data_IF_924268614291
#
_entry.id   IF_924268614291
#
_cell.length_a   1.000
_cell.length_b   1.000
_cell.length_c   1.000
_cell.angle_alpha   90.00
_cell.angle_beta   90.00
_cell.angle_gamma   90.00
#
_symmetry.space_group_name_H-M   'P 1'
#
loop_
_entity.id
_entity.type
_entity.pdbx_description
1 polymer ?
#
# COMPACT_ATOMS: atom_id res chain seq x y z
N UNK A 1 -33.22 -33.92 -1.22
CA UNK A 1 -32.81 -33.20 -0.42
C UNK A 1 -32.22 -33.53 0.92
N UNK A 2 -30.72 -32.87 0.77
CA UNK A 2 -29.82 -33.12 1.68
C UNK A 2 -30.14 -32.59 2.80
N UNK A 3 -30.64 -32.65 4.00
CA UNK A 3 -30.98 -31.78 5.01
C UNK A 3 -29.59 -31.86 6.33
N UNK A 4 -28.50 -30.85 5.78
CA UNK A 4 -27.46 -30.67 6.28
C UNK A 4 -27.81 -30.06 8.33
N UNK A 5 -27.19 -31.44 8.75
CA UNK A 5 -27.55 -30.85 10.27
C UNK A 5 -26.92 -29.56 10.92
N UNK A 6 -28.08 -28.56 11.49
CA UNK A 6 -27.71 -26.95 11.89
C UNK A 6 -26.39 -27.26 12.94
N UNK A 7 -26.09 -28.05 13.81
CA UNK A 7 -24.74 -28.16 14.25
C UNK A 7 -23.45 -28.28 12.69
N UNK A 8 -23.65 -28.66 11.79
CA UNK A 8 -22.31 -29.01 10.88
C UNK A 8 -22.62 -27.39 10.19
N UNK A 9 -23.60 -26.94 9.87
CA UNK A 9 -23.87 -25.50 9.16
C UNK A 9 -23.13 -24.40 10.79
N UNK A 10 -23.23 -24.55 12.28
CA UNK A 10 -22.71 -23.67 13.09
C UNK A 10 -21.28 -23.57 12.98
N UNK A 11 -20.47 -24.96 12.93
CA UNK A 11 -19.25 -25.55 12.85
C UNK A 11 -18.45 -24.92 11.64
N UNK A 12 -19.25 -25.13 10.73
CA UNK A 12 -18.58 -24.59 9.70
C UNK A 12 -18.39 -22.86 9.57
N UNK A 13 -19.53 -22.12 10.38
CA UNK A 13 -19.44 -20.76 10.01
C UNK A 13 -18.46 -20.77 11.13
N UNK A 14 -18.71 -21.12 12.19
CA UNK A 14 -17.29 -20.64 13.00
C UNK A 14 -15.76 -20.63 12.53
N UNK A 15 -15.47 -21.84 11.74
CA UNK A 15 -14.51 -22.51 11.37
C UNK A 15 -13.79 -20.83 9.89
N UNK A 16 -14.97 -20.62 9.60
CA UNK A 16 -14.91 -19.63 8.64
C UNK A 16 -14.52 -17.97 9.33
N UNK A 17 -15.03 -17.79 10.46
CA UNK A 17 -14.26 -16.58 11.10
C UNK A 17 -13.62 -16.48 12.05
N UNK A 18 -13.31 -17.84 12.35
CA UNK A 18 -11.63 -18.13 13.21
C UNK A 18 -10.57 -17.70 11.83
N UNK A 19 -10.52 -18.61 10.70
CA UNK A 19 -9.67 -18.37 9.96
C UNK A 19 -9.30 -17.33 9.28
N UNK A 20 -10.91 -16.27 9.26
CA UNK A 20 -10.73 -14.94 8.98
C UNK A 20 -10.01 -14.01 9.74
N UNK A 21 -10.52 -14.21 10.82
CA UNK A 21 -9.40 -13.42 12.09
C UNK A 21 -8.07 -13.76 12.04
N UNK A 22 -7.48 -14.72 11.58
CA UNK A 22 -6.11 -15.28 12.01
C UNK A 22 -5.68 -14.10 10.09
N UNK A 23 -5.90 -14.31 9.36
CA UNK A 23 -5.51 -13.62 7.99
C UNK A 23 -5.56 -12.15 8.64
N UNK A 24 -6.45 -11.58 8.71
CA UNK A 24 -6.33 -10.44 9.47
C UNK A 24 -5.52 -9.76 10.14
N UNK A 25 -5.31 -10.53 11.29
CA UNK A 25 -4.38 -10.43 12.48
C UNK A 25 -2.71 -10.74 11.71
N UNK A 26 -2.85 -11.50 10.99
CA UNK A 26 -1.29 -11.83 10.49
C UNK A 26 -0.92 -10.68 9.16
N UNK A 27 -2.09 -10.13 8.88
CA UNK A 27 -1.83 -9.36 7.46
C UNK A 27 -1.21 -7.87 8.41
N UNK A 28 -2.10 -7.55 9.54
CA UNK A 28 -1.91 -6.15 9.92
C UNK A 28 0.03 -6.09 10.95
N UNK A 29 -0.09 -7.33 11.52
CA UNK A 29 1.50 -7.48 12.07
C UNK A 29 2.50 -7.78 10.81
N UNK A 30 2.59 -8.45 10.27
CA UNK A 30 3.60 -8.46 9.02
C UNK A 30 3.57 -6.76 8.21
N UNK A 31 2.30 -6.38 7.74
CA UNK A 31 2.73 -4.97 7.56
C UNK A 31 2.72 -3.82 8.19
N UNK A 32 3.19 -4.04 9.45
CA UNK A 32 3.62 -3.53 10.88
C UNK A 32 5.07 -3.52 10.59
N UNK A 33 5.53 -4.84 10.62
CA UNK A 33 6.91 -5.17 10.43
C UNK A 33 7.64 -4.56 9.02
N UNK A 34 6.62 -4.80 8.08
CA UNK A 34 6.91 -4.73 6.49
C UNK A 34 7.51 -2.93 6.39
N UNK A 35 6.43 -2.02 7.26
CA UNK A 35 6.20 -0.69 7.10
C UNK A 35 7.81 0.05 7.66
N UNK A 36 7.71 -0.77 9.05
CA UNK A 36 9.11 -0.41 10.03
C UNK A 36 10.69 -0.83 9.00
N UNK A 37 10.42 -2.11 8.56
CA UNK A 37 11.88 -2.14 7.47
C UNK A 37 11.93 -1.77 6.42
N UNK A 38 11.25 -0.66 5.98
CA UNK A 38 11.00 0.41 4.99
C UNK A 38 11.47 1.13 5.25
N UNK A 39 10.91 1.39 6.49
CA UNK A 39 11.56 2.65 6.74
C UNK A 39 13.17 2.84 7.17
N UNK A 40 13.57 1.72 7.91
CA UNK A 40 15.07 1.49 8.52
C UNK A 40 15.52 1.34 6.99
N UNK A 41 15.25 0.61 6.12
CA UNK A 41 16.11 0.62 5.00
C UNK A 41 16.02 2.18 4.00
N UNK A 42 14.70 3.01 4.22
CA UNK A 42 14.91 4.26 3.36
C UNK A 42 15.88 5.28 4.62
N UNK A 43 16.01 5.18 5.59
CA UNK A 43 16.84 5.52 6.45
C UNK A 43 18.98 5.42 6.45
N UNK A 44 18.67 4.04 5.62
CA UNK A 44 20.30 3.37 5.39
C UNK A 44 20.51 3.68 4.29
N UNK A 45 19.55 3.83 3.09
CA UNK A 45 19.57 4.52 1.98
C UNK A 45 19.85 5.85 2.01
N UNK A 46 19.39 6.98 2.26
CA UNK A 46 19.87 7.74 2.94
C UNK A 46 21.44 8.42 3.49
N UNK A 47 21.92 7.48 4.44
CA UNK A 47 22.90 7.71 5.19
C UNK A 47 23.96 6.93 3.54
N UNK A 48 23.82 5.83 3.43
CA UNK A 48 24.47 5.63 1.92
C UNK A 48 24.89 6.67 0.67
N UNK A 49 23.55 7.57 0.23
CA UNK A 49 23.47 8.01 -0.84
C UNK A 49 23.25 7.20 -1.54
N UNK A 50 22.34 5.77 -1.58
CA UNK A 50 21.65 5.25 -2.63
C UNK A 50 21.15 5.67 -3.71
N UNK A 51 21.33 5.49 -4.84
CA UNK A 51 20.62 6.32 -5.63
C UNK A 51 20.16 4.97 -6.82
N UNK A 52 18.92 4.39 -6.71
CA UNK A 52 18.10 3.45 -7.58
C UNK A 52 18.01 3.67 -9.26
N UNK A 53 18.47 3.32 -10.45
CA UNK A 53 18.35 3.73 -11.74
C UNK A 53 17.45 3.34 -12.21
N UNK A 54 15.89 4.07 -12.89
CA UNK A 54 15.01 4.09 -12.97
C UNK A 54 14.34 2.56 -13.51
N UNK A 55 15.05 2.11 -14.84
CA UNK A 55 15.23 0.89 -15.18
C UNK A 55 15.11 0.10 -14.37
N UNK A 56 16.37 -0.08 -13.49
CA UNK A 56 16.33 -1.01 -11.87
C UNK A 56 15.14 -0.57 -11.23
N UNK A 57 14.35 0.28 -10.83
CA UNK A 57 13.57 0.49 -9.99
C UNK A 57 11.97 -0.24 -10.48
N UNK A 58 12.07 0.06 -11.85
CA UNK A 58 10.66 -0.74 -12.64
C UNK A 58 10.98 -2.33 -12.86
N UNK A 59 11.90 -2.39 -13.09
CA UNK A 59 12.19 -4.12 -12.97
C UNK A 59 12.66 -4.94 -11.54
N UNK A 60 12.87 -4.16 -10.60
CA UNK A 60 12.70 -4.87 -9.14
C UNK A 60 11.46 -4.67 -8.70
N UNK A 61 10.87 -3.85 -8.48
CA UNK A 61 8.97 -3.28 -8.61
C UNK A 61 8.47 -4.66 -9.03
N UNK A 62 8.52 -4.69 -10.31
CA UNK A 62 7.18 -5.42 -10.86
C UNK A 62 8.37 -7.12 -10.68
N UNK A 63 9.55 -7.60 -10.86
CA UNK A 63 9.76 -8.20 -10.46
C UNK A 63 9.81 -9.33 -9.28
N UNK A 64 9.90 -8.35 -8.59
CA UNK A 64 9.40 -8.76 -6.57
C UNK A 64 8.12 -8.66 -6.56
N UNK A 65 6.97 -7.91 -6.73
CA UNK A 65 5.80 -8.41 -6.96
C UNK A 65 5.35 -9.60 -7.36
N UNK A 66 5.55 -9.66 -8.76
CA UNK A 66 5.25 -11.45 -9.04
C UNK A 66 6.29 -12.41 -8.78
N UNK A 67 7.50 -11.78 -8.09
CA UNK A 67 7.78 -13.50 -7.63
C UNK A 67 7.35 -13.46 -5.66
N UNK A 68 6.94 -12.48 -5.23
CA UNK A 68 5.60 -12.26 -4.03
C UNK A 68 4.57 -13.25 -4.28
N UNK A 69 4.06 -12.81 -5.36
CA UNK A 69 2.40 -13.30 -5.93
C UNK A 69 3.13 -15.14 -5.60
N UNK A 70 3.62 -15.05 -6.85
CA UNK A 70 4.35 -16.67 -6.98
C UNK A 70 4.59 -17.48 -6.25
N UNK A 71 5.35 -16.93 -4.68
CA UNK A 71 5.47 -18.02 -3.49
C UNK A 71 4.90 -17.45 -2.55
N UNK A 72 3.53 -16.79 -2.32
CA UNK A 72 2.64 -15.93 -1.49
C UNK A 72 2.12 -17.00 -0.67
N UNK A 73 2.40 -18.44 -1.30
CA UNK A 73 1.85 -19.82 -0.43
C UNK A 73 3.23 -20.68 0.80
N UNK A 74 4.11 -19.63 -0.08
CA UNK A 74 5.54 -20.52 0.32
C UNK A 74 6.15 -19.46 1.96
N UNK A 75 7.16 -20.07 2.46
CA UNK A 75 8.14 -19.04 3.79
C UNK A 75 8.83 -17.87 2.43
N UNK A 76 9.33 -18.52 1.52
CA UNK A 76 9.89 -17.68 0.58
C UNK A 76 8.88 -16.25 -0.22
N UNK A 77 8.11 -15.83 -0.19
CA UNK A 77 6.80 -14.97 -0.21
C UNK A 77 6.81 -13.87 1.20
N UNK A 78 7.27 -14.39 2.23
CA UNK A 78 7.65 -13.02 3.30
C UNK A 78 8.86 -12.73 3.16
N UNK A 79 10.37 -13.73 2.76
CA UNK A 79 11.22 -13.18 2.45
C UNK A 79 11.30 -12.08 1.25
N UNK A 80 10.86 -12.64 -0.16
CA UNK A 80 10.90 -11.83 -0.85
C UNK A 80 9.86 -10.51 -0.75
N UNK A 81 8.36 -10.67 -0.12
CA UNK A 81 7.53 -9.51 0.60
C UNK A 81 8.84 -8.10 1.21
N UNK A 82 9.33 -8.94 2.20
CA UNK A 82 11.00 -7.85 3.32
C UNK A 82 11.58 -7.29 2.28
N UNK A 83 12.04 -8.09 1.18
CA UNK A 83 12.92 -7.70 -0.10
C UNK A 83 12.84 -6.61 -0.66
N UNK A 84 10.86 -6.85 -0.89
CA UNK A 84 10.18 -5.66 -1.68
C UNK A 84 9.92 -4.14 -0.92
N UNK A 85 9.52 -4.65 -0.09
CA UNK A 85 9.30 -2.98 0.80
C UNK A 85 10.76 -2.69 1.35
N UNK A 86 11.67 -3.12 1.56
CA UNK A 86 13.12 -2.98 1.30
C UNK A 86 13.77 -2.18 0.50
N UNK A 87 13.47 -2.87 -0.97
CA UNK A 87 13.71 -2.40 -1.82
C UNK A 87 12.79 -0.55 -2.45
N UNK A 88 12.17 -0.65 -1.92
CA UNK A 88 10.78 0.57 -2.02
C UNK A 88 11.59 1.48 -1.02
N UNK A 89 11.70 1.00 -0.14
CA UNK A 89 12.61 1.73 1.08
C UNK A 89 13.96 2.13 0.74
N UNK A 90 14.87 1.61 0.18
CA UNK A 90 15.86 2.11 -0.44
C UNK A 90 15.60 3.17 -1.40
N UNK A 91 14.53 2.44 -2.58
CA UNK A 91 14.36 3.64 -3.72
C UNK A 91 13.63 4.84 -3.52
N UNK A 92 13.33 5.28 -2.38
CA UNK A 92 12.34 6.27 -2.01
C UNK A 92 13.51 7.00 -1.39
N UNK A 93 14.96 6.75 -0.85
CA UNK A 93 16.10 7.72 -0.19
C UNK A 93 16.55 8.78 -0.78
N UNK A 94 16.82 8.58 -1.81
CA UNK A 94 17.16 9.98 -2.56
C UNK A 94 16.55 10.95 -2.54
N UNK A 95 14.69 10.92 -2.68
CA UNK A 95 13.86 11.62 -2.55
C UNK A 95 13.74 12.49 -1.46
N UNK A 96 13.48 11.58 -0.16
CA UNK A 96 13.85 11.88 1.38
C UNK A 96 14.79 12.69 1.32
N UNK A 97 16.11 12.42 1.21
CA UNK A 97 17.56 13.03 0.88
C UNK A 97 17.35 14.39 0.50
N UNK A 98 16.55 14.25 -0.78
CA UNK A 98 16.57 15.48 -1.28
C UNK A 98 15.58 16.81 -0.29
N UNK A 99 14.30 16.05 -0.17
CA UNK A 99 13.46 16.92 0.72
C UNK A 99 14.58 17.57 2.16
N UNK A 100 15.21 16.65 2.84
CA UNK A 100 16.22 17.31 3.84
C UNK A 100 17.07 18.03 2.97
N UNK A 101 17.65 18.15 2.21
CA UNK A 101 18.97 19.20 2.13
C UNK A 101 17.90 20.53 1.99
N UNK A 102 16.85 20.58 1.22
CA UNK A 102 16.25 21.77 0.60
C UNK A 102 15.42 22.52 2.03
N UNK A 103 15.28 21.98 3.54
CA UNK A 103 15.00 21.79 4.60
C UNK A 103 13.46 21.53 4.42
N UNK A 104 12.51 21.06 3.35
CA UNK A 104 11.35 20.55 3.87
C UNK A 104 11.32 19.07 4.60
N UNK A 105 12.06 19.01 6.12
CA UNK A 105 11.89 17.34 6.50
C UNK A 105 10.18 18.07 7.37
N UNK A 106 10.02 18.64 7.28
CA UNK A 106 8.63 19.17 8.28
C UNK A 106 7.65 18.43 7.29
N UNK A 107 7.61 18.31 5.92
CA UNK A 107 6.43 17.87 4.80
C UNK A 107 6.59 16.13 5.16
N UNK A 108 7.81 15.92 5.06
CA UNK A 108 8.17 14.59 4.89
C UNK A 108 7.34 14.16 6.18
N UNK A 109 7.73 14.71 7.37
CA UNK A 109 6.88 14.00 8.53
C UNK A 109 5.16 13.87 8.65
N UNK A 110 4.97 15.14 8.46
CA UNK A 110 3.33 15.54 7.70
C UNK A 110 3.05 14.70 6.94
N UNK A 111 3.46 14.08 5.95
CA UNK A 111 3.38 13.04 5.15
C UNK A 111 2.88 11.82 5.44
N UNK A 112 4.18 11.54 6.57
CA UNK A 112 4.00 10.11 7.44
C UNK A 112 2.51 10.10 8.34
N UNK A 113 2.52 10.93 9.31
CA UNK A 113 1.82 11.12 9.81
C UNK A 113 0.15 11.04 9.29
N UNK A 114 0.30 12.06 8.15
CA UNK A 114 -1.22 11.91 7.23
C UNK A 114 -1.47 10.55 7.11
N UNK A 115 -0.29 9.76 6.22
CA UNK A 115 -0.70 8.47 5.84
C UNK A 115 -1.16 7.77 6.93
N UNK A 116 -0.59 7.81 8.12
CA UNK A 116 -0.72 7.19 9.10
C UNK A 116 -2.15 7.10 9.69
N UNK A 117 -2.69 8.19 9.57
CA UNK A 117 -4.18 9.01 9.95
C UNK A 117 -5.31 8.14 9.29
N UNK A 118 -4.75 8.24 7.71
CA UNK A 118 -5.96 8.24 6.55
C UNK A 118 -6.18 6.27 6.95
N UNK A 119 -4.79 5.50 6.64
CA UNK A 119 -4.62 4.38 6.60
C UNK A 119 -5.56 3.65 8.09
N UNK A 120 -5.58 4.06 8.98
CA UNK A 120 -5.92 3.34 9.89
C UNK A 120 -7.39 3.90 10.65
N UNK A 121 -7.78 5.07 9.99
CA UNK A 121 -9.04 5.58 9.71
C UNK A 121 -9.99 4.63 9.14
N UNK A 122 -9.38 4.69 7.62
CA UNK A 122 -10.14 3.80 7.19
C UNK A 122 -10.21 2.43 6.96
N UNK A 123 -9.29 1.82 7.32
CA UNK A 123 -9.24 0.19 8.14
C UNK A 123 -10.65 0.45 9.18
N UNK A 124 -9.67 0.75 10.36
CA UNK A 124 -11.04 1.03 11.11
C UNK A 124 -11.99 0.74 11.04
N UNK A 125 -12.24 2.38 10.08
CA UNK A 125 -13.84 2.32 9.55
C UNK A 125 -14.70 0.49 9.29
N UNK A 126 -13.84 0.06 8.06
CA UNK A 126 -14.20 -0.86 7.68
C UNK A 126 -14.36 -2.30 8.84
N UNK A 127 -13.72 -2.13 9.32
CA UNK A 127 -13.07 -3.56 10.55
C UNK A 127 -14.70 -3.18 11.57
N UNK A 128 -14.92 -1.82 12.12
CA UNK A 128 -15.77 -1.68 13.06
C UNK A 128 -17.53 -1.26 12.37
N UNK A 129 -17.61 -1.27 11.03
CA UNK A 129 -19.07 -1.29 10.54
C UNK A 129 -19.29 -2.35 9.71
N UNK A 130 -18.18 -3.29 9.33
CA UNK A 130 -18.49 -4.02 8.57
C UNK A 130 -18.75 -3.93 7.25
N UNK A 131 -18.98 -2.64 6.48
CA UNK A 131 -19.61 -2.28 5.32
C UNK A 131 -18.10 -2.77 4.36
N UNK A 132 -18.95 -3.48 3.35
CA UNK A 132 -18.52 -4.03 2.27
C UNK A 132 -18.13 -3.13 0.95
N UNK A 133 -16.85 -2.97 0.47
CA UNK A 133 -16.65 -1.73 -0.25
C UNK A 133 -15.78 -2.52 -1.43
N UNK A 134 -16.32 -4.56 -1.75
CA UNK A 134 -15.60 -5.30 -2.82
C UNK A 134 -15.91 -4.38 -4.36
N UNK A 135 -16.84 -3.73 -4.68
CA UNK A 135 -17.99 -3.25 -5.16
C UNK A 135 -16.94 -2.17 -6.00
N UNK A 136 -15.94 -1.47 -5.16
CA UNK A 136 -15.15 -0.96 -6.03
C UNK A 136 -14.14 -0.88 -6.81
N UNK A 137 -13.52 -2.02 -6.75
CA UNK A 137 -12.83 -2.91 -7.54
C UNK A 137 -12.29 -2.34 -9.38
N UNK A 138 -13.43 -2.26 -9.80
CA UNK A 138 -13.30 -1.78 -11.09
C UNK A 138 -13.02 -0.65 -11.55
N UNK A 139 -14.07 0.38 -10.02
CA UNK A 139 -13.91 1.56 -10.74
C UNK A 139 -12.57 2.39 -10.07
N UNK A 140 -11.97 1.73 -8.79
CA UNK A 140 -10.42 1.80 -8.93
C UNK A 140 -9.87 1.61 -9.21
N UNK A 141 -9.26 0.41 -10.16
CA UNK A 141 -8.63 -0.09 -11.29
C UNK A 141 -8.87 1.02 -12.40
N UNK A 142 -9.55 1.35 -13.01
CA UNK A 142 -9.84 2.41 -14.06
C UNK A 142 -9.15 3.53 -13.73
N UNK A 143 -9.78 4.37 -12.21
CA UNK A 143 -9.25 5.35 -11.83
C UNK A 143 -7.73 5.46 -11.76
N UNK A 144 -7.01 3.92 -11.43
CA UNK A 144 -5.91 3.94 -11.51
C UNK A 144 -4.99 4.20 -12.56
N UNK A 145 -5.72 3.59 -13.76
CA UNK A 145 -4.73 3.52 -15.20
C UNK A 145 -5.11 5.28 -15.76
N UNK A 146 -6.65 5.68 -15.45
CA UNK A 146 -6.47 7.27 -15.77
C UNK A 146 -5.39 8.15 -15.11
N UNK A 147 -5.16 7.70 -13.67
CA UNK A 147 -4.00 8.96 -13.26
C UNK A 147 -3.12 8.53 -13.84
N UNK A 148 -2.23 6.98 -13.66
CA UNK A 148 -1.30 6.62 -13.94
C UNK A 148 -0.76 6.88 -15.73
N UNK A 149 -1.52 6.97 -16.46
CA UNK A 149 -1.68 7.83 -17.77
C UNK A 149 -1.28 9.28 -17.68
N UNK A 150 -2.19 9.99 -17.20
CA UNK A 150 -1.77 11.45 -16.56
C UNK A 150 -0.72 11.60 -16.19
N UNK A 151 -0.24 10.75 -15.09
CA UNK A 151 1.05 11.07 -14.24
C UNK A 151 2.07 11.19 -15.44
N UNK A 152 2.19 9.81 -15.99
CA UNK A 152 3.48 9.98 -17.33
C UNK A 152 3.22 11.04 -18.39
N UNK A 153 1.82 11.73 -18.21
CA UNK A 153 1.16 12.77 -19.65
C UNK A 153 2.49 13.78 -18.24
N UNK A 154 1.83 13.93 -17.71
CA UNK A 154 2.91 15.76 -16.89
C UNK A 154 3.85 15.22 -16.38
N UNK A 155 4.86 13.88 -16.43
CA UNK A 155 6.14 13.76 -16.20
C UNK A 155 6.64 14.32 -17.42
N UNK A 156 6.42 13.51 -19.01
CA UNK A 156 6.54 13.95 -20.10
C UNK A 156 6.51 15.76 -20.46
N UNK A 157 5.57 16.31 -20.17
CA UNK A 157 5.24 17.55 -20.73
C UNK A 157 5.20 18.57 -19.27
N UNK A 158 6.47 18.07 -17.97
CA UNK A 158 7.04 18.89 -17.17
C UNK A 158 5.99 19.84 -16.60
N UNK A 159 4.77 19.32 -16.19
CA UNK A 159 3.63 19.57 -15.71
C UNK A 159 3.31 19.52 -14.31
N UNK A 160 3.40 20.92 -13.80
CA UNK A 160 3.92 20.39 -12.28
C UNK A 160 2.44 20.43 -11.51
N UNK A 161 1.44 21.54 -11.75
CA UNK A 161 0.10 22.00 -11.97
C UNK A 161 -1.12 20.60 -11.98
N UNK A 162 -0.32 19.52 -12.90
CA UNK A 162 -1.26 18.24 -13.63
C UNK A 162 -0.42 17.20 -12.65
N UNK A 163 0.87 17.14 -12.09
CA UNK A 163 1.26 16.38 -11.27
C UNK A 163 0.87 16.61 -9.83
N UNK A 164 0.69 17.49 -9.06
CA UNK A 164 -0.31 17.73 -8.59
C UNK A 164 -1.68 16.94 -8.56
N UNK A 165 -2.49 17.28 -9.48
CA UNK A 165 -3.56 17.14 -9.68
C UNK A 165 -3.99 15.53 -9.57
N UNK A 166 -2.93 14.80 -10.21
CA UNK A 166 -2.49 13.78 -10.31
C UNK A 166 -2.36 12.94 -9.58
N UNK A 167 -1.55 13.45 -7.73
CA UNK A 167 -0.99 13.01 -6.59
C UNK A 167 -1.98 12.74 -6.10
N UNK A 168 -3.78 14.12 -6.04
CA UNK A 168 -4.55 13.90 -5.49
C UNK A 168 -5.44 13.06 -6.22
N UNK A 169 -5.31 12.26 -7.14
CA UNK A 169 -6.15 11.51 -7.75
C UNK A 169 -6.06 10.20 -7.01
N UNK A 170 -4.18 10.32 -6.91
CA UNK A 170 -4.14 8.90 -6.97
C UNK A 170 -3.86 8.60 -5.17
N UNK A 171 -4.43 10.06 -4.20
CA UNK A 171 -4.74 9.91 -2.89
C UNK A 171 -5.96 9.32 -2.70
N UNK A 172 -7.02 9.63 -3.40
CA UNK A 172 -8.29 9.20 -3.30
C UNK A 172 -8.64 8.07 -3.66
N UNK A 173 -8.14 7.26 -4.70
CA UNK A 173 -7.66 6.17 -5.23
C UNK A 173 -7.05 4.86 -4.54
N UNK A 174 -5.80 5.45 -3.75
CA UNK A 174 -5.04 4.42 -2.95
C UNK A 174 -6.19 4.31 -1.42
N UNK A 175 -6.84 5.10 -1.47
CA UNK A 175 -7.65 5.47 0.29
C UNK A 175 -8.81 4.77 -0.13
N UNK A 176 -9.20 4.44 -1.66
CA UNK A 176 -10.63 4.00 -1.72
C UNK A 176 -9.94 2.01 -1.96
N UNK A 177 -8.71 1.62 -2.07
CA UNK A 177 -8.10 0.80 -2.08
C UNK A 177 -8.44 0.17 -0.86
N UNK A 178 -7.47 0.95 -0.03
CA UNK A 178 -7.73 0.59 1.72
C UNK A 178 -8.86 0.13 1.81
N UNK A 179 -10.21 0.60 1.81
CA UNK A 179 -11.40 0.48 2.04
C UNK A 179 -11.31 -1.02 1.47
N UNK A 180 -11.14 -1.31 -0.23
CA UNK A 180 -11.46 -2.41 -0.90
C UNK A 180 -10.86 -3.35 -0.25
N UNK A 181 -9.62 -3.48 -0.18
CA UNK A 181 -8.77 -4.44 0.29
C UNK A 181 -8.68 -4.96 1.77
N UNK A 182 -8.87 -4.17 2.54
CA UNK A 182 -9.31 -4.16 4.23
C UNK A 182 -10.81 -5.21 4.08
N UNK A 183 -11.98 -4.84 3.01
CA UNK A 183 -12.95 -5.62 2.65
C UNK A 183 -12.86 -6.90 2.39
N UNK A 184 -12.15 -6.85 1.48
CA UNK A 184 -11.62 -8.61 1.36
C UNK A 184 -11.54 -9.30 1.80
N UNK A 185 -10.58 -9.15 3.08
CA UNK A 185 -10.02 -9.37 4.09
C UNK A 185 -11.09 -10.14 4.78
N UNK A 186 -11.79 -9.37 5.19
CA UNK A 186 -12.88 -9.50 5.62
C UNK A 186 -14.50 -10.07 5.39
N UNK A 187 -14.35 -10.19 4.15
CA UNK A 187 -15.21 -10.62 2.96
C UNK A 187 -14.93 -12.22 3.25
N UNK A 188 -13.59 -12.58 3.26
CA UNK A 188 -12.93 -13.81 3.05
C UNK A 188 -12.73 -13.41 1.45
N UNK A 189 -12.66 -13.12 0.66
CA UNK A 189 -12.35 -13.27 -0.54
C UNK A 189 -10.82 -12.74 -0.86
N UNK A 190 -10.15 -12.46 0.06
CA UNK A 190 -8.52 -12.57 0.53
C UNK A 190 -7.95 -13.63 1.71
N UNK A 191 -7.67 -14.46 1.45
CA UNK A 191 -7.16 -15.72 2.30
C UNK A 191 -5.61 -15.86 2.59
N UNK A 192 -4.92 -14.74 1.66
CA UNK A 192 -3.31 -15.31 1.86
C UNK A 192 -2.84 -13.39 2.48
N UNK A 193 -2.77 -13.72 3.58
CA UNK A 193 -1.97 -12.63 4.39
C UNK A 193 -0.47 -12.09 3.88
N UNK A 194 -0.18 -12.85 2.92
CA UNK A 194 1.19 -12.24 2.03
C UNK A 194 0.88 -11.28 1.33
N UNK A 195 -0.11 -11.82 0.34
CA UNK A 195 -1.37 -11.00 -0.77
C UNK A 195 -1.33 -10.01 -0.17
N UNK A 196 -2.30 -9.98 1.03
CA UNK A 196 -3.00 -8.96 1.60
C UNK A 196 -2.11 -7.69 1.95
N UNK A 197 -0.92 -8.40 2.79
CA UNK A 197 0.04 -7.63 3.30
C UNK A 197 0.55 -6.87 2.12
N UNK A 198 0.99 -7.40 1.08
CA UNK A 198 1.75 -6.86 -0.01
C UNK A 198 0.78 -5.28 -0.74
N UNK A 199 -0.73 -5.71 -1.10
CA UNK A 199 -1.58 -4.68 -1.42
C UNK A 199 -1.80 -3.48 -0.34
N UNK A 200 -2.08 -4.07 0.72
CA UNK A 200 -2.41 -2.46 1.57
C UNK A 200 -0.37 -1.68 1.84
N UNK A 201 0.25 -2.77 1.61
CA UNK A 201 1.29 -1.64 2.05
C UNK A 201 1.96 -1.08 0.61
N UNK A 202 1.37 -1.30 -0.56
CA UNK A 202 1.23 -0.33 -1.90
C UNK A 202 0.56 0.38 -1.59
N UNK A 203 -0.41 0.73 -0.94
CA UNK A 203 -1.84 1.05 -0.55
C UNK A 203 -0.58 2.53 0.03
N UNK A 204 -0.35 2.34 1.35
CA UNK A 204 0.38 3.42 1.95
C UNK A 204 0.89 3.94 1.50
N UNK A 205 2.33 2.80 0.70
CA UNK A 205 3.27 3.82 0.15
C UNK A 205 2.86 4.77 -0.71
N UNK A 206 1.44 4.46 -1.81
CA UNK A 206 1.25 5.50 -2.67
C UNK A 206 0.79 6.55 -2.05
N UNK A 207 0.18 6.36 -1.16
CA UNK A 207 -0.63 7.48 -0.15
C UNK A 207 0.16 7.91 0.53
N UNK A 208 1.43 7.80 1.18
CA UNK A 208 2.45 8.53 1.10
C UNK A 208 3.21 9.20 0.29
N UNK A 209 3.34 8.68 -0.94
CA UNK A 209 3.91 9.68 -2.04
C UNK A 209 3.33 11.01 -2.27
N UNK A 210 1.77 10.30 -2.95
CA UNK A 210 0.81 11.43 -3.09
C UNK A 210 0.92 12.49 -1.86
N UNK A 211 0.34 12.24 -0.70
CA UNK A 211 1.09 13.35 0.07
C UNK A 211 2.21 13.87 0.24
N UNK A 212 3.17 13.31 0.01
CA UNK A 212 4.79 14.53 0.11
C UNK A 212 4.49 14.98 -1.08
N UNK A 213 4.11 14.62 -2.54
CA UNK A 213 4.23 15.64 -3.53
C UNK A 213 3.16 16.61 -3.27
N UNK A 214 1.64 16.72 -2.65
CA UNK A 214 0.71 17.70 -2.48
C UNK A 214 1.13 18.46 -1.46
N UNK A 215 1.94 18.22 -0.33
CA UNK A 215 2.19 18.88 1.13
C UNK A 215 3.32 19.92 0.52
N UNK A 216 4.18 19.04 -0.27
CA UNK A 216 5.74 19.85 -0.98
C UNK A 216 4.95 21.05 -1.90
N UNK A 217 3.92 20.74 -3.10
CA UNK A 217 3.85 21.67 -3.51
C UNK A 217 2.90 23.24 -2.93
N UNK A 218 2.40 22.86 -1.92
CA UNK A 218 1.85 24.14 -1.35
C UNK A 218 3.26 24.63 -0.17
N UNK A 219 4.16 23.83 0.32
CA UNK A 219 5.37 24.33 1.15
C UNK A 219 6.26 25.51 0.10
N UNK A 220 6.21 25.28 -1.21
CA UNK A 220 6.87 26.12 -2.27
C UNK A 220 6.33 27.73 -2.23
N UNK A 221 4.95 27.59 -2.01
CA UNK A 221 4.64 29.06 -2.22
C UNK A 221 4.48 29.84 -0.74
#
# INVERSE_FOLDING_TARGET
>A
MNHMNPRTIETISQDGILARNKVLRQTYILLGMNVLFSALCAYLGMRMGIRVPTLLYFVGVFGLIFGVQANRNNGLGIILLFAFTGFLGFSISNLLTLFMSVGMGSVVVKALVGTGIIFFALSAYVLFTGVNFTFLGGFLFTGLLVAFLAGLGAMFFHMTALSVACSAAFLVIFSGYVLYDTSRIIEGEETNYISATLELFLDIFNIFLSLLNILSAFNRN
#
